data_IF_664023863748
#
_entry.id   IF_664023863748
#
_cell.length_a   1.000
_cell.length_b   1.000
_cell.length_c   1.000
_cell.angle_alpha   90.00
_cell.angle_beta   90.00
_cell.angle_gamma   90.00
#
_symmetry.space_group_name_H-M   'P 1'
#
loop_
_entity.id
_entity.type
_entity.pdbx_description
1 polymer ?
#
# COMPACT_ATOMS: atom_id res chain seq x y z
N UNK A 1 13.84 -2.55 5.06
CA UNK A 1 13.20 -1.27 5.27
C UNK A 1 11.66 -0.89 5.08
N UNK A 2 10.92 -2.23 5.24
CA UNK A 2 9.60 -2.44 4.93
C UNK A 2 8.99 -2.80 5.92
N UNK A 3 9.07 -3.30 7.03
CA UNK A 3 8.98 -3.93 8.48
C UNK A 3 8.36 -2.67 9.19
N UNK A 4 8.90 -1.16 9.42
CA UNK A 4 8.54 -0.50 9.99
C UNK A 4 6.72 0.24 10.01
N UNK A 5 6.63 0.23 8.80
CA UNK A 5 5.20 0.81 8.56
C UNK A 5 3.88 -0.06 8.73
N UNK A 6 4.30 -0.78 9.12
CA UNK A 6 3.12 -2.09 9.75
C UNK A 6 2.53 -2.09 11.26
N UNK A 7 3.84 -1.40 11.92
CA UNK A 7 3.60 -1.40 13.02
C UNK A 7 2.54 -0.15 13.47
N UNK A 8 2.74 0.91 12.82
CA UNK A 8 2.29 1.92 13.33
C UNK A 8 0.91 2.24 13.27
N UNK A 9 0.04 0.90 12.25
CA UNK A 9 -1.50 0.82 12.37
C UNK A 9 -2.01 0.08 13.21
N UNK A 10 -1.62 -0.22 14.43
CA UNK A 10 -2.24 -1.10 15.89
C UNK A 10 -2.49 0.11 17.00
N UNK A 11 -2.01 1.36 16.73
CA UNK A 11 -1.74 2.22 18.10
C UNK A 11 -2.61 3.75 18.02
N UNK A 12 -3.41 3.59 17.18
CA UNK A 12 -4.36 5.05 16.59
C UNK A 12 -5.85 4.42 16.93
N UNK A 13 -6.49 3.27 16.96
CA UNK A 13 -7.71 2.79 17.67
C UNK A 13 -8.08 2.23 18.43
N UNK A 14 -7.58 3.38 19.66
CA UNK A 14 -7.73 3.16 20.81
C UNK A 14 -9.00 3.90 21.45
N UNK A 15 -10.21 3.53 22.24
CA UNK A 15 -11.35 4.32 22.74
C UNK A 15 -11.17 4.91 24.07
N UNK A 16 -11.11 6.24 23.66
CA UNK A 16 -10.83 7.33 24.67
C UNK A 16 -11.23 8.24 24.55
N UNK A 17 -12.48 8.70 23.76
CA UNK A 17 -12.94 9.83 23.41
C UNK A 17 -14.26 9.90 24.23
N UNK A 18 -14.40 9.82 25.32
CA UNK A 18 -15.47 10.37 26.52
C UNK A 18 -15.08 11.02 27.58
N UNK A 19 -15.20 12.67 28.11
CA UNK A 19 -15.70 12.90 29.13
C UNK A 19 -14.33 12.93 29.76
N UNK A 20 -14.38 14.12 30.51
CA UNK A 20 -15.02 15.14 31.16
C UNK A 20 -14.46 16.41 31.78
N UNK A 21 -15.08 17.58 32.41
CA UNK A 21 -14.38 18.89 32.22
C UNK A 21 -13.71 19.01 33.50
N UNK A 22 -12.95 20.15 33.38
CA UNK A 22 -12.78 21.60 34.73
C UNK A 22 -11.26 21.00 35.40
N UNK A 23 -10.26 22.30 35.20
CA UNK A 23 -10.08 23.28 36.22
C UNK A 23 -8.94 24.06 35.81
N UNK A 24 -8.79 25.32 36.22
CA UNK A 24 -7.43 25.68 35.58
C UNK A 24 -6.31 25.74 36.57
N UNK A 25 -5.18 25.55 35.48
CA UNK A 25 -3.63 25.16 35.81
C UNK A 25 -2.85 26.02 36.60
N UNK A 26 -2.91 27.25 37.48
CA UNK A 26 -2.36 28.05 37.92
C UNK A 26 -1.78 27.59 39.03
N UNK A 27 -1.97 26.89 39.52
CA UNK A 27 -1.71 26.13 41.05
C UNK A 27 -0.35 24.95 40.76
N UNK A 28 0.69 24.59 39.98
CA UNK A 28 1.20 23.89 39.41
C UNK A 28 2.78 24.27 39.07
N UNK A 29 2.94 25.17 38.98
CA UNK A 29 4.26 26.15 38.82
C UNK A 29 4.94 26.00 40.17
N UNK A 30 4.31 25.41 41.08
CA UNK A 30 5.45 25.61 42.39
C UNK A 30 6.42 24.67 43.18
N UNK A 31 6.83 23.25 42.31
CA UNK A 31 7.31 22.48 42.95
C UNK A 31 8.32 22.00 42.46
N UNK A 32 9.50 22.34 42.45
CA UNK A 32 10.95 21.88 41.70
C UNK A 32 11.76 22.47 42.46
N UNK A 33 12.50 22.40 43.75
CA UNK A 33 13.77 22.51 44.11
C UNK A 33 15.13 21.63 43.45
N UNK A 34 16.25 22.22 42.90
CA UNK A 34 17.25 21.83 41.63
C UNK A 34 18.05 21.30 42.75
N UNK A 35 19.06 20.19 42.52
CA UNK A 35 19.61 19.28 43.28
C UNK A 35 20.92 19.85 43.35
N UNK A 36 21.15 21.24 43.13
CA UNK A 36 22.67 21.38 42.96
C UNK A 36 22.83 23.00 44.11
N UNK A 37 22.86 22.71 45.40
CA UNK A 37 23.21 23.74 46.73
C UNK A 37 24.35 23.67 47.22
N UNK A 38 25.69 24.57 45.98
CA UNK A 38 27.19 25.19 47.04
C UNK A 38 26.93 25.56 48.10
N UNK A 39 27.81 25.13 49.28
CA UNK A 39 27.77 26.31 50.41
C UNK A 39 28.54 27.27 50.37
N UNK A 40 28.79 28.84 50.00
CA UNK A 40 29.34 29.99 50.50
C UNK A 40 28.81 30.85 49.97
N UNK A 41 28.76 32.49 50.50
CA UNK A 41 27.92 32.52 50.28
C UNK A 41 28.86 33.99 49.43
N UNK A 42 28.25 34.36 48.03
CA UNK A 42 28.38 35.44 47.27
C UNK A 42 27.76 35.76 46.79
N UNK A 43 27.20 37.36 47.22
CA UNK A 43 25.92 38.51 46.76
C UNK A 43 26.33 38.41 44.93
N UNK A 44 26.22 37.47 44.34
CA UNK A 44 26.45 37.50 42.36
C UNK A 44 24.75 38.10 42.33
N UNK A 45 24.62 39.19 41.52
CA UNK A 45 23.44 39.53 41.06
C UNK A 45 22.75 38.80 40.36
N UNK A 46 21.91 38.56 40.93
CA UNK A 46 20.85 37.12 39.87
C UNK A 46 20.61 37.99 38.36
N UNK A 47 21.89 37.31 37.38
CA UNK A 47 21.20 37.68 35.87
C UNK A 47 19.84 37.12 35.80
N UNK A 48 18.52 37.18 36.15
CA UNK A 48 17.35 37.16 35.93
C UNK A 48 17.51 36.79 35.02
N UNK A 49 17.77 35.71 33.97
CA UNK A 49 17.50 35.47 32.74
C UNK A 49 15.92 35.16 33.23
N UNK A 50 15.14 36.09 32.62
CA UNK A 50 14.11 36.05 31.98
C UNK A 50 14.06 35.65 31.11
N UNK A 51 13.75 34.01 31.22
CA UNK A 51 13.74 33.06 30.03
C UNK A 51 12.21 33.91 30.01
N UNK A 52 12.36 34.97 28.61
CA UNK A 52 11.20 35.16 27.61
C UNK A 52 10.58 33.58 27.39
N UNK A 53 10.03 33.41 28.25
CA UNK A 53 8.55 32.88 27.59
C UNK A 53 8.27 33.25 26.90
N UNK A 54 8.44 33.16 25.88
CA UNK A 54 8.26 33.56 24.25
C UNK A 54 7.30 32.72 24.01
N UNK A 55 5.99 32.88 24.73
CA UNK A 55 4.76 32.22 23.65
C UNK A 55 4.55 32.80 22.55
N UNK A 56 5.68 31.90 21.64
CA UNK A 56 5.55 31.49 20.31
C UNK A 56 4.14 31.02 20.07
N UNK A 57 3.03 31.50 20.10
CA UNK A 57 1.56 31.13 19.63
C UNK A 57 2.21 30.77 18.44
N UNK A 58 2.15 29.40 18.30
CA UNK A 58 2.90 28.93 16.15
C UNK A 58 0.91 28.66 16.06
N UNK A 59 0.64 30.01 14.97
CA UNK A 59 -0.65 29.89 14.39
C UNK A 59 -1.05 28.58 13.64
N UNK A 60 -0.04 28.18 13.07
CA UNK A 60 -0.21 26.71 12.10
C UNK A 60 0.14 25.09 13.20
N UNK A 61 -0.08 25.31 14.63
CA UNK A 61 -0.14 24.53 15.43
C UNK A 61 -0.72 24.11 16.63
N UNK A 62 -1.27 22.80 16.52
CA UNK A 62 -2.08 22.65 17.68
C UNK A 62 -1.58 21.98 18.86
N UNK A 63 -1.73 22.77 20.01
CA UNK A 63 -1.12 22.30 21.09
C UNK A 63 -1.83 21.14 22.19
N UNK A 64 -2.08 19.83 22.18
CA UNK A 64 -2.29 19.57 23.03
C UNK A 64 -1.67 18.87 24.24
N UNK A 65 -2.31 19.29 25.42
CA UNK A 65 -1.71 19.28 26.51
C UNK A 65 -2.26 17.39 26.99
N UNK A 66 -1.61 16.48 27.31
CA UNK A 66 -1.62 15.55 27.71
C UNK A 66 -0.84 14.82 29.25
N UNK A 67 -2.02 14.45 30.04
CA UNK A 67 -0.94 15.01 31.43
C UNK A 67 -0.05 13.05 31.64
N UNK A 68 -0.35 12.69 30.34
CA UNK A 68 0.55 11.47 30.09
C UNK A 68 1.54 11.23 29.51
N UNK A 69 1.37 11.99 28.33
CA UNK A 69 2.65 11.91 27.25
C UNK A 69 3.17 13.60 27.29
N UNK A 70 2.99 14.60 27.79
CA UNK A 70 3.05 16.02 27.99
C UNK A 70 2.27 16.65 26.42
N UNK A 71 3.14 17.88 26.56
CA UNK A 71 2.76 18.71 25.50
C UNK A 71 3.02 18.12 24.20
N UNK A 72 1.58 17.57 23.26
CA UNK A 72 1.71 16.92 21.69
C UNK A 72 1.61 18.88 21.02
N UNK A 73 2.83 18.95 20.49
CA UNK A 73 2.79 19.95 19.25
C UNK A 73 2.20 19.02 17.92
N UNK A 74 0.85 19.25 17.25
CA UNK A 74 0.72 18.66 15.59
C UNK A 74 0.54 19.88 15.05
N UNK A 75 0.71 19.51 13.62
CA UNK A 75 0.37 20.89 12.61
C UNK A 75 -1.01 20.74 12.47
N UNK A 76 -1.49 21.88 12.20
CA UNK A 76 -3.17 21.72 11.85
C UNK A 76 -3.60 21.53 10.50
N UNK A 77 -2.56 21.39 9.35
CA UNK A 77 -2.24 20.96 8.33
C UNK A 77 -1.82 19.91 7.92
N UNK A 78 -1.65 18.87 9.14
CA UNK A 78 -0.73 17.34 8.75
C UNK A 78 -1.82 16.91 7.62
N UNK A 79 -2.79 17.08 7.67
CA UNK A 79 -3.82 16.01 6.72
C UNK A 79 -3.41 16.32 5.25
N UNK A 80 -3.09 17.88 5.01
CA UNK A 80 -3.29 18.36 3.64
C UNK A 80 -1.80 17.76 2.65
N UNK A 81 -1.35 17.19 3.50
CA UNK A 81 0.06 16.34 3.32
C UNK A 81 0.03 15.09 3.35
N UNK A 82 -0.92 14.52 3.83
CA UNK A 82 -1.45 13.18 3.44
C UNK A 82 -2.13 13.04 2.10
N UNK A 83 -3.37 14.11 1.98
CA UNK A 83 -3.84 14.00 0.79
C UNK A 83 -3.10 14.42 -0.67
N UNK A 84 -2.03 15.24 -0.49
CA UNK A 84 -0.81 15.22 -1.67
C UNK A 84 -0.40 14.04 -1.71
N UNK A 85 0.32 13.12 -0.84
CA UNK A 85 0.80 11.87 -1.42
C UNK A 85 -0.46 10.91 -1.91
N UNK A 86 -1.54 11.16 -1.26
CA UNK A 86 -2.86 10.12 -1.53
C UNK A 86 -2.99 10.39 -3.02
N UNK A 87 -2.83 11.78 -3.61
CA UNK A 87 -3.00 11.88 -4.64
C UNK A 87 -1.79 11.25 -6.12
N UNK A 88 -0.74 11.94 -5.21
CA UNK A 88 0.56 10.64 -5.89
C UNK A 88 0.19 9.69 -6.32
N UNK A 89 0.07 8.86 -5.17
CA UNK A 89 -0.35 7.61 -5.21
C UNK A 89 -1.22 6.81 -6.22
N UNK A 90 -2.45 7.95 -6.33
CA UNK A 90 -4.05 7.85 -6.80
C UNK A 90 -2.94 7.79 -8.85
N UNK A 91 -2.31 8.65 -9.05
CA UNK A 91 -1.75 8.84 -10.71
C UNK A 91 -0.68 7.99 -10.77
N UNK A 92 0.34 7.47 -9.75
CA UNK A 92 1.14 6.71 -10.30
C UNK A 92 0.41 4.95 -10.34
N UNK A 93 -0.91 4.45 -9.63
CA UNK A 93 -1.97 3.19 -9.86
C UNK A 93 -1.90 3.38 -10.92
N UNK A 94 -2.83 4.75 -11.31
CA UNK A 94 -3.21 4.82 -12.88
C UNK A 94 -2.62 4.28 -13.62
N UNK A 95 -1.07 4.95 -13.56
CA UNK A 95 -0.29 4.68 -14.67
C UNK A 95 0.24 3.23 -14.48
N UNK A 96 0.39 2.74 -13.73
CA UNK A 96 0.48 1.11 -13.40
C UNK A 96 -0.34 0.35 -14.08
N UNK A 97 -1.73 0.63 -13.71
CA UNK A 97 -3.19 0.15 -14.40
C UNK A 97 -3.17 -0.46 -16.12
N UNK A 98 -2.25 1.10 -16.67
CA UNK A 98 -2.72 1.46 -18.39
C UNK A 98 -1.61 0.25 -18.86
N UNK A 99 -0.33 0.59 -17.80
CA UNK A 99 0.90 -0.92 -18.53
C UNK A 99 0.77 -2.27 -18.36
N UNK A 100 -0.39 -2.43 -17.26
CA UNK A 100 -1.07 -3.84 -16.80
C UNK A 100 -1.88 -4.16 -18.23
N UNK A 101 -2.41 -3.19 -18.64
CA UNK A 101 -3.31 -3.43 -19.61
C UNK A 101 -2.84 -3.50 -20.45
N UNK A 102 -1.78 -2.85 -21.09
CA UNK A 102 -0.84 -3.09 -22.75
C UNK A 102 0.61 -3.99 -22.67
N UNK A 103 0.49 -5.16 -21.28
CA UNK A 103 1.16 -5.95 -21.84
C UNK A 103 0.55 -6.99 -22.34
N UNK A 104 0.99 -7.68 -23.48
CA UNK A 104 0.06 -8.77 -24.09
C UNK A 104 1.06 -10.41 -23.38
N UNK A 105 -0.16 -10.88 -23.23
CA UNK A 105 -0.25 -11.68 -22.23
C UNK A 105 0.11 -13.56 -22.88
N UNK A 106 0.97 -13.37 -24.12
CA UNK A 106 1.12 -14.62 -25.03
C UNK A 106 2.07 -15.00 -24.04
N UNK A 107 3.08 -14.91 -23.64
CA UNK A 107 4.30 -15.24 -22.68
C UNK A 107 4.50 -15.59 -21.60
N UNK A 108 4.95 -16.76 -20.92
CA UNK A 108 4.50 -16.83 -19.44
C UNK A 108 5.42 -16.15 -18.37
N UNK A 109 6.92 -15.08 -18.88
CA UNK A 109 7.13 -14.18 -18.16
C UNK A 109 6.46 -12.89 -17.84
N UNK A 110 5.27 -12.42 -18.91
CA UNK A 110 4.80 -11.24 -18.95
C UNK A 110 3.61 -11.55 -18.16
N UNK A 111 2.69 -12.99 -18.14
CA UNK A 111 2.13 -13.47 -17.54
C UNK A 111 2.69 -13.28 -15.80
N UNK A 112 3.46 -13.84 -15.59
CA UNK A 112 4.06 -13.80 -14.43
C UNK A 112 4.58 -11.88 -13.85
N UNK A 113 5.19 -11.22 -14.84
CA UNK A 113 5.18 -9.71 -14.18
C UNK A 113 3.48 -9.35 -14.24
N UNK A 114 2.49 -9.37 -14.75
CA UNK A 114 1.43 -8.98 -15.09
C UNK A 114 0.65 -9.12 -13.36
N UNK A 115 1.16 -10.53 -13.41
CA UNK A 115 0.34 -10.89 -11.48
C UNK A 115 1.05 -9.79 -10.67
N UNK A 116 2.22 -9.91 -10.98
CA UNK A 116 3.15 -8.84 -9.81
C UNK A 116 2.55 -7.68 -9.87
N UNK A 117 2.46 -7.09 -10.96
CA UNK A 117 2.12 -5.28 -11.10
C UNK A 117 0.17 -5.68 -10.38
N UNK A 118 -0.10 -6.55 -10.80
CA UNK A 118 -1.82 -6.29 -10.89
C UNK A 118 -1.97 -6.46 -8.93
N UNK A 119 -1.01 -7.24 -8.30
CA UNK A 119 -1.26 -7.76 -7.01
C UNK A 119 -0.75 -6.38 -6.13
N UNK A 120 -0.08 -5.69 -6.95
CA UNK A 120 0.49 -4.25 -6.42
C UNK A 120 -0.17 -3.02 -6.61
N UNK A 121 -0.60 -2.93 -7.99
CA UNK A 121 -1.81 -1.53 -8.03
C UNK A 121 -3.05 -2.04 -7.61
N UNK A 122 -3.69 -3.40 -7.24
CA UNK A 122 -4.90 -4.50 -6.47
C UNK A 122 -4.34 -3.20 -4.67
N UNK A 123 -3.07 -3.53 -4.14
CA UNK A 123 -2.87 -3.31 -2.68
C UNK A 123 -2.90 -1.55 -2.68
N UNK A 124 -2.33 -0.74 -3.56
CA UNK A 124 -2.23 0.71 -4.15
C UNK A 124 -4.00 0.92 -4.03
N UNK A 125 -4.64 0.52 -4.89
CA UNK A 125 -6.04 0.59 -4.61
C UNK A 125 -6.48 0.70 -3.72
N UNK A 126 -6.26 -0.32 -2.94
CA UNK A 126 -7.23 -0.47 -1.82
C UNK A 126 -6.52 0.67 -0.50
N UNK A 127 -5.65 0.78 -1.01
CA UNK A 127 -4.82 1.69 0.28
C UNK A 127 -5.55 3.73 -0.39
N UNK A 128 -5.47 3.71 -1.23
CA UNK A 128 -6.22 4.61 -2.10
C UNK A 128 -7.71 4.94 -1.25
N UNK A 129 -8.22 4.00 -1.72
CA UNK A 129 -10.21 3.98 -1.23
C UNK A 129 -9.94 3.80 0.46
N UNK A 130 -8.80 3.53 1.31
CA UNK A 130 -8.86 3.21 2.78
C UNK A 130 -8.61 5.40 3.18
N UNK A 131 -8.14 5.91 2.30
CA UNK A 131 -7.65 7.12 2.60
C UNK A 131 -8.46 8.48 1.90
N UNK A 132 -9.28 7.97 0.84
CA UNK A 132 -10.61 8.46 0.34
C UNK A 132 -11.69 8.12 1.53
N UNK A 133 -12.29 7.36 2.41
CA UNK A 133 -13.13 6.86 2.86
C UNK A 133 -13.01 7.61 4.08
N UNK A 134 -11.29 7.88 4.68
CA UNK A 134 -11.16 8.62 5.66
C UNK A 134 -11.17 10.19 5.49
N UNK A 135 -11.05 10.85 4.23
CA UNK A 135 -11.03 12.02 3.89
C UNK A 135 -13.32 12.00 3.63
N UNK A 136 -13.64 11.55 3.00
CA UNK A 136 -15.03 11.32 3.40
C UNK A 136 -15.55 11.52 4.43
N UNK A 137 -15.38 11.00 5.70
CA UNK A 137 -15.61 10.78 6.62
C UNK A 137 -15.54 12.11 7.37
N UNK A 138 -14.37 12.80 7.14
CA UNK A 138 -14.10 13.77 7.47
C UNK A 138 -14.44 15.31 7.36
N UNK A 139 -15.60 15.20 6.84
CA UNK A 139 -16.81 15.92 6.34
C UNK A 139 -16.42 17.40 5.62
N UNK A 140 -15.02 17.90 5.63
CA UNK A 140 -13.94 18.99 5.36
C UNK A 140 -14.54 19.39 4.14
N UNK A 141 -14.97 18.60 3.20
CA UNK A 141 -14.72 19.07 1.43
C UNK A 141 -16.00 18.77 1.04
N UNK A 142 -16.75 19.09 -0.19
CA UNK A 142 -17.96 18.97 -0.64
C UNK A 142 -17.08 18.38 -1.99
N UNK A 143 -15.74 18.12 -2.15
CA UNK A 143 -15.03 17.22 -3.12
C UNK A 143 -14.71 15.29 -2.83
N UNK A 144 -14.72 15.28 -1.16
CA UNK A 144 -14.51 14.11 -0.96
C UNK A 144 -15.05 13.10 -1.54
N UNK A 145 -16.59 13.54 -1.91
CA UNK A 145 -17.79 12.59 -2.43
C UNK A 145 -17.50 11.85 -3.45
N UNK A 146 -16.75 12.92 -4.01
CA UNK A 146 -15.99 12.51 -5.66
C UNK A 146 -15.07 11.74 -5.71
N UNK A 147 -13.78 12.06 -5.09
CA UNK A 147 -12.90 11.35 -4.73
C UNK A 147 -12.87 9.84 -4.11
N UNK A 148 -14.21 10.24 -2.84
CA UNK A 148 -14.42 8.41 -3.02
C UNK A 148 -15.07 7.59 -3.91
N UNK A 149 -15.85 8.17 -4.55
CA UNK A 149 -16.56 7.28 -6.19
C UNK A 149 -15.30 6.67 -6.87
N UNK A 150 -14.31 7.97 -7.36
CA UNK A 150 -13.13 7.40 -8.16
C UNK A 150 -12.63 6.77 -7.46
N UNK A 151 -12.30 6.33 -6.28
CA UNK A 151 -11.35 5.36 -5.98
C UNK A 151 -11.99 3.97 -5.42
N UNK A 152 -13.22 4.07 -5.57
CA UNK A 152 -14.15 3.00 -5.07
C UNK A 152 -14.47 2.17 -6.58
N UNK A 153 -13.93 3.20 -7.88
CA UNK A 153 -13.95 2.63 -9.76
C UNK A 153 -12.67 2.23 -9.56
N UNK A 154 -11.37 2.82 -9.16
CA UNK A 154 -10.18 2.33 -9.50
C UNK A 154 -10.03 1.33 -8.56
N UNK A 155 -10.26 0.88 -7.57
CA UNK A 155 -9.98 -0.10 -6.95
C UNK A 155 -11.38 -1.64 -7.56
N UNK A 156 -12.46 -0.97 -7.81
CA UNK A 156 -13.16 -2.19 -8.65
C UNK A 156 -12.56 -2.99 -10.07
N UNK A 157 -12.06 -1.52 -10.57
CA UNK A 157 -11.26 -2.03 -12.10
C UNK A 157 -10.21 -3.10 -11.85
N UNK A 158 -8.95 -2.19 -10.72
CA UNK A 158 -7.79 -3.25 -10.54
C UNK A 158 -8.53 -4.77 -10.14
N UNK A 159 -9.55 -5.33 -9.73
CA UNK A 159 -10.16 -6.44 -9.37
C UNK A 159 -10.60 -6.78 -10.68
N UNK A 160 -10.87 -6.25 -11.86
CA UNK A 160 -11.51 -6.66 -12.76
C UNK A 160 -10.60 -7.35 -13.58
N UNK A 161 -9.39 -6.15 -13.53
CA UNK A 161 -7.86 -6.58 -14.33
C UNK A 161 -7.12 -8.24 -13.93
N UNK A 162 -7.12 -8.46 -12.34
CA UNK A 162 -6.36 -9.14 -11.70
C UNK A 162 -7.31 -10.70 -11.76
N UNK A 163 -8.70 -10.55 -11.99
CA UNK A 163 -9.24 -11.38 -12.92
C UNK A 163 -9.43 -11.57 -13.93
N UNK A 164 -9.23 -10.90 -15.20
CA UNK A 164 -8.80 -11.16 -16.07
C UNK A 164 -7.21 -11.85 -16.51
N UNK A 165 -6.44 -11.35 -15.67
CA UNK A 165 -5.31 -12.26 -15.38
C UNK A 165 -5.31 -13.75 -15.30
N UNK A 166 -6.42 -13.82 -14.00
CA UNK A 166 -6.49 -15.57 -13.49
C UNK A 166 -7.07 -16.09 -14.91
N UNK A 167 -8.19 -15.69 -15.37
CA UNK A 167 -8.31 -16.52 -16.85
C UNK A 167 -7.52 -16.57 -17.77
N UNK A 168 -6.00 -15.79 -18.13
CA UNK A 168 -5.46 -16.13 -18.88
C UNK A 168 -4.67 -17.07 -18.71
N UNK A 169 -4.11 -17.27 -16.95
CA UNK A 169 -3.15 -18.75 -17.02
C UNK A 169 -4.11 -19.87 -17.34
N UNK A 170 -5.47 -19.94 -16.55
CA UNK A 170 -6.30 -21.22 -16.85
C UNK A 170 -6.08 -21.66 -18.56
N UNK A 171 -6.23 -20.09 -18.89
CA UNK A 171 -6.45 -21.03 -20.68
C UNK A 171 -4.84 -21.49 -21.16
N UNK A 172 -3.45 -20.95 -20.30
CA UNK A 172 -2.63 -21.14 -21.10
C UNK A 172 -2.12 -23.18 -20.64
N UNK A 173 -2.50 -23.22 -19.20
CA UNK A 173 -2.02 -24.54 -18.77
C UNK A 173 -3.39 -25.52 -19.57
N UNK A 174 -4.42 -24.88 -20.34
CA UNK A 174 -4.95 -26.08 -20.87
C UNK A 174 -4.95 -26.11 -22.25
N UNK A 175 -4.25 -25.33 -22.64
CA UNK A 175 -3.38 -25.32 -24.24
C UNK A 175 -1.94 -26.45 -23.92
N UNK A 176 -1.60 -26.20 -22.91
CA UNK A 176 -0.27 -27.13 -22.72
C UNK A 176 -0.81 -28.97 -22.05
N UNK A 177 -2.12 -28.60 -21.71
CA UNK A 177 -2.14 -29.92 -21.42
C UNK A 177 -2.40 -30.46 -22.38
N UNK A 178 -3.26 -29.79 -23.78
CA UNK A 178 -3.63 -30.42 -25.05
C UNK A 178 -2.56 -30.65 -26.09
N UNK A 179 -1.34 -29.99 -26.18
CA UNK A 179 -0.67 -30.26 -26.38
C UNK A 179 0.21 -31.59 -26.06
N UNK A 180 0.34 -31.54 -24.51
CA UNK A 180 0.51 -33.03 -24.23
C UNK A 180 -0.26 -34.38 -24.71
N UNK A 181 -1.09 -33.97 -24.32
CA UNK A 181 -2.44 -35.35 -24.62
C UNK A 181 -2.06 -35.71 -26.04
N UNK A 182 -1.74 -34.55 -27.55
CA UNK A 182 -1.84 -34.71 -28.34
C UNK A 182 -0.29 -35.52 -28.78
N UNK A 183 0.91 -35.16 -28.13
CA UNK A 183 1.85 -35.58 -28.54
C UNK A 183 1.90 -37.02 -27.05
N UNK A 184 0.93 -37.71 -26.61
CA UNK A 184 1.00 -38.73 -26.42
C UNK A 184 -0.15 -39.58 -27.13
N UNK A 185 -0.60 -38.67 -27.63
CA UNK A 185 -1.52 -39.46 -28.90
C UNK A 185 -0.67 -40.10 -30.02
N UNK A 186 0.19 -39.52 -30.28
CA UNK A 186 0.98 -39.43 -31.53
C UNK A 186 2.03 -41.03 -31.36
N UNK A 187 2.49 -40.88 -29.78
CA UNK A 187 2.98 -42.17 -29.93
C UNK A 187 2.38 -43.32 -29.64
N UNK A 188 1.17 -43.46 -30.12
CA UNK A 188 0.09 -44.42 -29.67
C UNK A 188 -0.05 -45.35 -31.04
N UNK A 189 0.43 -45.04 -32.32
CA UNK A 189 0.34 -45.69 -33.92
C UNK A 189 1.40 -46.62 -33.69
N UNK A 190 1.98 -47.91 -33.36
CA UNK A 190 2.60 -48.60 -33.43
C UNK A 190 2.91 -49.35 -34.87
N UNK A 191 2.11 -48.53 -36.10
CA UNK A 191 2.26 -48.89 -37.28
C UNK A 191 2.52 -47.64 -38.40
N UNK A 192 2.88 -46.54 -37.68
CA UNK A 192 3.59 -45.12 -37.95
C UNK A 192 4.97 -44.64 -37.95
N UNK A 193 5.35 -45.88 -36.77
CA UNK A 193 6.95 -46.44 -37.33
C UNK A 193 7.51 -45.82 -38.20
N UNK A 194 8.81 -44.72 -38.66
CA UNK A 194 9.59 -44.90 -40.00
C UNK A 194 10.20 -46.39 -39.88
N UNK A 195 9.67 -47.22 -41.23
CA UNK A 195 10.84 -48.25 -40.88
C UNK A 195 11.85 -47.58 -41.81
N UNK A 196 13.34 -47.84 -40.81
CA UNK A 196 14.27 -47.67 -41.62
C UNK A 196 14.73 -48.28 -42.46
N UNK A 197 15.07 -46.91 -44.09
CA UNK A 197 15.10 -47.44 -45.16
C UNK A 197 14.99 -46.64 -46.21
N UNK A 198 15.82 -46.92 -47.27
CA UNK A 198 15.74 -45.53 -48.72
C UNK A 198 14.63 -45.87 -49.29
N UNK A 199 14.09 -44.46 -49.81
CA UNK A 199 13.07 -44.93 -50.87
C UNK A 199 13.50 -45.83 -52.27
N UNK A 200 11.79 -47.02 -51.41
CA UNK A 200 12.19 -48.07 -52.77
C UNK A 200 13.07 -49.37 -51.91
N UNK A 201 13.65 -49.10 -50.96
CA UNK A 201 13.64 -50.07 -49.71
C UNK A 201 12.00 -51.10 -49.21
N UNK A 202 11.60 -50.93 -49.88
CA UNK A 202 10.17 -51.93 -49.37
C UNK A 202 10.30 -53.62 -49.51
N UNK A 203 9.51 -54.26 -48.38
CA UNK A 203 9.53 -56.14 -48.43
C UNK A 203 8.89 -56.46 -49.58
N UNK A 204 9.41 -57.07 -49.96
CA UNK A 204 8.74 -57.79 -51.68
C UNK A 204 7.24 -58.36 -51.13
N UNK A 205 7.37 -58.96 -49.45
CA UNK A 205 6.27 -59.03 -49.50
C UNK A 205 5.25 -58.32 -49.12
N UNK A 206 5.22 -56.80 -49.07
CA UNK A 206 3.73 -55.67 -49.04
C UNK A 206 2.93 -55.71 -50.59
N UNK A 207 3.64 -56.08 -51.65
CA UNK A 207 3.14 -56.09 -52.78
C UNK A 207 2.17 -57.70 -52.86
N UNK A 208 0.52 -56.94 -53.04
CA UNK A 208 -0.22 -57.96 -53.47
C UNK A 208 -0.62 -58.39 -54.97
N UNK A 209 0.35 -59.95 -55.68
CA UNK A 209 0.10 -60.44 -56.59
C UNK A 209 -1.14 -60.78 -57.01
#
# INVERSE_FOLDING_TARGET
>A
MLINSLFLFFWLCGPGWCQQPGLPAEALAQAGESPFADPAGQNVPQTVFAEQAVTTEYPDAEMIDDPVRGLIILSKDRWKSWIIRSVYLFMINLVILIIIASIPKSESYNLTASYFLSGAAFLMSYWILLCSTYLFRAGKTAWAGGVFFASLALFAGSYLILMKIKKSDISIESIKLSFQKMKETTKEDPRLFPIPGYPGDWPSQDFVR
#
